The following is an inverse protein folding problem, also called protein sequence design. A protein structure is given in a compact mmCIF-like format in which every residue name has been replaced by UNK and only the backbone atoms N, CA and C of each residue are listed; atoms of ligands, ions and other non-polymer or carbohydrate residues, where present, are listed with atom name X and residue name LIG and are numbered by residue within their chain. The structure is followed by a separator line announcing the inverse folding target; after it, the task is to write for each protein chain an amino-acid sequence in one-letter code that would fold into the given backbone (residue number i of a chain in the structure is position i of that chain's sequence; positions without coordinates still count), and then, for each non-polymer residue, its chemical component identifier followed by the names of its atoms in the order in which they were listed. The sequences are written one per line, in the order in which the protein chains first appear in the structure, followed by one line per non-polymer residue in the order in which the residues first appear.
data_IF_883440439998
#
_entry.id   IF_883440439998
#
_cell.length_a   1.000
_cell.length_b   1.000
_cell.length_c   1.000
_cell.angle_alpha   90.00
_cell.angle_beta   90.00
_cell.angle_gamma   90.00
#
_symmetry.space_group_name_H-M   'P 1'
#
loop_
_entity.id
_entity.type
_entity.pdbx_description
1 polymer ?
#
# COMPACT_ATOMS: atom_id res chain seq x y z
N UNK A 1 -17.53 21.27 -8.74
CA UNK A 1 -17.32 22.55 -9.26
C UNK A 1 -16.49 22.24 -10.58
N UNK A 2 -16.80 23.30 -11.96
CA UNK A 2 -16.21 22.87 -12.98
C UNK A 2 -14.89 23.14 -13.26
N UNK A 3 -14.38 24.12 -11.87
CA UNK A 3 -12.77 24.23 -11.97
C UNK A 3 -11.91 23.19 -11.10
N UNK A 4 -13.13 22.59 -10.20
CA UNK A 4 -12.03 21.22 -9.69
C UNK A 4 -12.84 20.00 -9.98
N UNK A 5 -12.29 19.24 -11.16
CA UNK A 5 -12.52 18.41 -11.76
C UNK A 5 -12.19 16.97 -11.03
N UNK A 6 -11.57 16.43 -10.16
CA UNK A 6 -10.90 16.04 -9.17
C UNK A 6 -11.82 16.59 -7.69
N UNK A 7 -12.42 15.52 -6.93
CA UNK A 7 -12.57 15.18 -5.70
C UNK A 7 -11.42 15.25 -5.34
N UNK A 8 -11.25 16.38 -4.20
CA UNK A 8 -10.09 16.50 -3.16
C UNK A 8 -10.16 15.21 -1.86
N UNK A 9 -8.29 14.91 -2.17
CA UNK A 9 -8.10 13.54 -1.81
C UNK A 9 -7.32 14.37 -0.36
N UNK A 10 -7.89 13.26 0.87
CA UNK A 10 -7.09 13.80 2.24
C UNK A 10 -5.72 13.53 2.16
N UNK A 11 -4.55 13.63 2.36
CA UNK A 11 -3.03 12.74 2.56
C UNK A 11 -2.79 11.79 2.91
N UNK A 12 -3.97 10.51 3.66
CA UNK A 12 -3.94 9.53 3.95
C UNK A 12 -4.32 8.06 2.72
N UNK A 13 -5.20 9.34 2.01
CA UNK A 13 -5.86 8.72 0.61
C UNK A 13 -4.90 8.59 -0.69
N UNK A 14 -3.36 9.43 -0.68
CA UNK A 14 -2.57 9.56 -1.87
C UNK A 14 -1.10 8.37 -1.16
N UNK A 15 -1.36 7.47 -0.34
CA UNK A 15 0.04 6.85 0.07
C UNK A 15 -1.09 5.21 0.22
N UNK A 16 -0.89 4.29 -0.57
CA UNK A 16 -1.80 3.58 -1.10
C UNK A 16 -0.97 2.38 -0.54
N UNK A 17 -1.36 1.64 0.47
CA UNK A 17 -0.65 0.29 1.11
C UNK A 17 -1.26 -0.81 0.42
N UNK A 18 -0.53 -1.57 -0.45
CA UNK A 18 -1.53 -3.09 -1.24
C UNK A 18 -0.59 -4.15 -0.70
N UNK A 19 -1.14 -5.46 -0.45
CA UNK A 19 -1.09 -6.42 -0.59
C UNK A 19 -0.28 -6.87 -1.65
N UNK A 20 1.08 -8.03 -1.15
CA UNK A 20 1.70 -9.09 -2.82
C UNK A 20 0.48 -9.35 -3.48
N UNK A 21 0.08 -8.78 -4.55
CA UNK A 21 -0.62 -9.77 -5.37
C UNK A 21 -2.18 -9.65 -5.51
N UNK A 22 -2.54 -8.37 -4.34
CA UNK A 22 -3.91 -7.93 -4.53
C UNK A 22 -4.29 -6.58 -5.24
N UNK A 23 -5.12 -6.01 -5.79
CA UNK A 23 -5.33 -4.99 -6.73
C UNK A 23 -5.61 -3.68 -5.59
N UNK A 24 -4.96 -3.13 -6.34
CA UNK A 24 -5.05 -1.62 -5.74
C UNK A 24 -6.33 -0.55 -6.17
N UNK A 25 -6.51 0.36 -5.56
CA UNK A 25 -7.32 1.64 -6.07
C UNK A 25 -7.25 2.82 -5.89
N UNK A 26 -6.63 3.66 -7.21
CA UNK A 26 -6.35 4.51 -7.14
C UNK A 26 -7.83 5.53 -7.26
N UNK A 27 -7.54 6.31 -6.02
CA UNK A 27 -8.99 7.32 -5.71
C UNK A 27 -9.04 8.61 -5.94
N UNK A 28 -8.56 8.87 -7.34
CA UNK A 28 -8.88 10.09 -7.97
C UNK A 28 -10.30 9.82 -9.12
N UNK A 29 -11.48 10.33 -7.99
CA UNK A 29 -12.60 9.97 -8.60
C UNK A 29 -12.87 11.55 -8.85
N UNK A 30 -13.66 11.52 -10.02
CA UNK A 30 -14.25 13.34 -10.90
C UNK A 30 -15.27 13.51 -10.40
N UNK A 31 -15.68 14.97 -10.23
CA UNK A 31 -16.93 15.59 -9.93
C UNK A 31 -17.94 15.35 -10.86
N UNK A 32 -17.41 14.98 -12.35
CA UNK A 32 -18.55 14.53 -13.13
C UNK A 32 -18.25 13.47 -13.86
N UNK A 33 -19.48 12.12 -13.46
CA UNK A 33 -19.61 10.81 -14.14
C UNK A 33 -18.85 10.29 -15.64
N UNK A 34 -19.20 11.61 -16.22
CA UNK A 34 -18.81 11.65 -17.69
C UNK A 34 -17.26 12.09 -18.01
N UNK A 35 -17.00 12.28 -16.56
CA UNK A 35 -15.19 12.80 -17.17
C UNK A 35 -14.66 11.62 -17.81
N UNK A 36 -13.39 11.99 -18.85
CA UNK A 36 -12.82 10.90 -19.29
C UNK A 36 -11.58 10.90 -18.57
N UNK A 37 -11.30 9.91 -18.27
CA UNK A 37 -10.10 10.30 -17.21
C UNK A 37 -8.88 8.94 -17.66
N UNK A 38 -7.18 9.23 -17.65
CA UNK A 38 -6.58 8.55 -18.00
C UNK A 38 -5.27 8.40 -16.61
N UNK A 39 -4.84 7.72 -16.62
CA UNK A 39 -3.61 8.05 -15.36
C UNK A 39 -2.48 7.58 -16.55
N UNK A 40 -1.66 8.32 -15.44
CA UNK A 40 -0.77 8.05 -15.79
C UNK A 40 0.37 8.05 -14.71
N UNK A 41 1.91 7.10 -14.85
CA UNK A 41 3.05 6.76 -13.60
C UNK A 41 4.06 8.03 -14.09
N UNK A 42 4.87 8.24 -13.05
CA UNK A 42 6.01 8.87 -12.64
C UNK A 42 6.76 9.10 -14.03
N UNK A 43 7.10 8.50 -15.11
CA UNK A 43 7.55 8.96 -16.62
C UNK A 43 6.45 9.39 -17.47
N UNK A 44 5.20 10.18 -16.83
CA UNK A 44 4.48 10.28 -17.99
C UNK A 44 3.16 9.62 -18.99
N UNK A 45 3.51 8.55 -18.62
CA UNK A 45 3.39 7.11 -19.45
C UNK A 45 1.79 6.93 -19.17
N UNK A 46 1.11 6.70 -20.26
CA UNK A 46 -0.62 6.17 -19.78
C UNK A 46 -0.36 4.64 -19.70
N UNK A 47 -1.23 4.78 -18.48
CA UNK A 47 -1.59 3.03 -17.99
C UNK A 47 -2.72 2.98 -17.80
N UNK A 48 -3.46 2.00 -19.07
CA UNK A 48 -4.25 1.38 -18.97
C UNK A 48 -5.06 -0.07 -17.81
N UNK A 49 -6.21 0.87 -16.73
CA UNK A 49 -6.77 0.30 -15.98
C UNK A 49 -8.54 0.57 -16.05
N UNK A 50 -9.27 0.05 -15.58
CA UNK A 50 -10.86 -0.21 -15.25
C UNK A 50 -11.04 0.85 -14.17
N UNK A 51 -11.68 2.08 -14.87
CA UNK A 51 -12.21 3.10 -14.02
C UNK A 51 -13.59 3.33 -13.81
N UNK A 52 -13.75 2.88 -12.45
CA UNK A 52 -14.81 3.01 -11.34
C UNK A 52 -15.34 4.39 -11.18
N UNK A 53 -16.10 5.60 -11.56
CA UNK A 53 -16.58 7.03 -11.38
C UNK A 53 -16.46 7.28 -9.59
N UNK A 54 -17.00 6.10 -8.87
CA UNK A 54 -17.33 6.16 -7.74
C UNK A 54 -15.98 5.93 -6.45
N UNK A 55 -15.25 5.26 -7.39
CA UNK A 55 -13.74 4.44 -6.88
C UNK A 55 -12.65 5.33 -7.30
N UNK A 56 -12.68 5.26 -7.92
CA UNK A 56 -11.39 5.87 -8.86
C UNK A 56 -10.78 4.50 -10.04
N UNK A 57 -9.25 4.73 -10.49
CA UNK A 57 -8.75 2.93 -11.11
C UNK A 57 -8.52 2.13 -10.40
N UNK A 58 -8.59 1.04 -11.21
CA UNK A 58 -8.86 -0.73 -10.54
C UNK A 58 -7.96 -1.13 -10.89
N UNK A 59 -7.06 -1.69 -10.22
CA UNK A 59 -6.12 -2.75 -10.92
C UNK A 59 -4.42 -3.43 -10.23
N UNK A 60 -4.22 -4.24 -11.14
CA UNK A 60 -2.45 -4.42 -10.52
C UNK A 60 -1.55 -3.50 -11.07
N UNK A 61 -1.42 -2.62 -10.17
CA UNK A 61 -0.60 -1.34 -10.28
C UNK A 61 1.22 -1.60 -9.89
N UNK A 62 2.21 -1.46 -10.23
CA UNK A 62 3.51 -1.47 -9.77
C UNK A 62 3.90 -0.61 -8.66
N UNK A 63 4.40 -0.75 -7.49
CA UNK A 63 4.89 0.55 -6.69
C UNK A 63 5.13 1.57 -7.02
N UNK A 64 5.20 2.73 -7.04
CA UNK A 64 5.63 3.90 -7.48
C UNK A 64 4.40 4.74 -7.57
N UNK A 65 4.75 6.42 -8.35
CA UNK A 65 3.99 7.54 -8.16
C UNK A 65 2.81 7.44 -9.11
N UNK A 66 1.68 7.78 -9.25
CA UNK A 66 1.01 7.84 -9.94
C UNK A 66 -0.38 9.30 -10.26
N UNK A 67 -0.56 9.50 -11.07
CA UNK A 67 -1.20 10.80 -11.28
C UNK A 67 -2.67 10.36 -12.31
N UNK A 68 -3.75 11.43 -11.88
CA UNK A 68 -4.69 11.09 -12.81
C UNK A 68 -4.91 12.14 -13.87
N UNK A 69 -5.47 12.20 -14.83
CA UNK A 69 -5.62 13.32 -16.04
C UNK A 69 -7.03 13.37 -16.32
N UNK A 70 -7.28 14.66 -16.35
CA UNK A 70 -8.70 14.71 -17.21
C UNK A 70 -8.49 16.18 -18.18
N UNK A 71 -9.61 16.40 -18.93
CA UNK A 71 -9.76 17.23 -19.90
C UNK A 71 -11.11 17.70 -19.99
N UNK A 72 -11.00 19.02 -19.22
CA UNK A 72 -12.38 20.15 -19.33
C UNK A 72 -11.99 21.43 -19.91
N UNK A 73 -12.78 21.52 -20.72
CA UNK A 73 -13.60 22.23 -21.92
C UNK A 73 -11.89 23.09 -22.80
N UNK A 74 -11.24 21.29 -23.20
CA UNK A 74 -9.83 21.99 -23.99
C UNK A 74 -8.82 22.03 -22.61
N UNK A 75 -8.99 22.26 -21.30
CA UNK A 75 -7.71 22.65 -20.28
C UNK A 75 -7.58 21.10 -19.75
N UNK A 76 -6.23 20.75 -19.62
CA UNK A 76 -6.18 19.63 -19.03
C UNK A 76 -6.04 19.66 -17.53
N UNK A 77 -6.52 18.83 -16.75
CA UNK A 77 -6.43 19.08 -15.15
C UNK A 77 -5.98 17.41 -14.12
N UNK A 78 -4.71 17.81 -13.77
CA UNK A 78 -4.37 16.88 -12.73
C UNK A 78 -4.73 16.28 -11.13
N UNK A 79 -4.83 15.43 -11.17
CA UNK A 79 -4.91 15.08 -9.61
C UNK A 79 -3.94 15.31 -8.82
N UNK A 80 -4.20 15.16 -7.28
CA UNK A 80 -2.81 15.23 -6.53
C UNK A 80 -1.88 13.60 -6.75
N UNK A 81 -0.58 13.66 -6.65
CA UNK A 81 -0.13 12.59 -6.53
C UNK A 81 -0.07 11.17 -5.82
N UNK A 82 -0.19 9.89 -6.17
CA UNK A 82 -0.88 9.04 -5.59
C UNK A 82 0.26 7.96 -5.57
N UNK A 83 1.01 7.37 -4.16
CA UNK A 83 1.92 6.55 -4.35
C UNK A 83 1.16 5.26 -3.87
N UNK A 84 1.67 4.50 -4.70
CA UNK A 84 1.35 2.79 -4.63
C UNK A 84 2.55 2.13 -3.69
N UNK A 85 2.81 1.42 -2.37
CA UNK A 85 3.74 1.00 -1.70
C UNK A 85 3.07 -0.94 -1.66
N UNK A 86 4.09 -1.75 -2.37
CA UNK A 86 2.84 -2.87 -2.37
C UNK A 86 3.94 -3.44 -0.68
N UNK A 87 3.44 -4.16 -0.22
CA UNK A 87 3.71 -4.69 1.04
C UNK A 87 3.99 -7.03 0.72
N UNK A 88 4.63 -7.05 1.38
CA UNK A 88 4.67 -8.73 2.05
C UNK A 88 4.12 -9.20 3.36
N UNK A 89 2.97 -9.40 3.36
CA UNK A 89 2.22 -9.70 4.42
C UNK A 89 1.62 -11.20 4.02
N UNK A 90 2.19 -12.70 3.96
CA UNK A 90 2.09 -13.49 3.47
C UNK A 90 1.92 -14.55 4.94
N UNK A 91 1.06 -15.74 4.50
CA UNK A 91 0.72 -16.67 5.32
C UNK A 91 1.90 -17.30 6.06
N UNK A 92 2.47 -17.55 5.02
CA UNK A 92 4.03 -18.38 5.11
C UNK A 92 4.73 -17.41 5.98
N UNK A 93 5.32 -18.21 7.18
CA UNK A 93 5.71 -17.13 7.78
C UNK A 93 7.25 -18.02 8.08
N UNK A 94 8.14 -18.08 7.63
CA UNK A 94 10.21 -18.73 7.93
C UNK A 94 10.01 -18.47 9.09
N UNK A 95 10.06 -18.85 10.52
CA UNK A 95 10.27 -18.23 11.82
C UNK A 95 11.76 -19.11 12.27
N UNK A 96 12.65 -18.23 12.53
CA UNK A 96 13.73 -19.19 13.07
C UNK A 96 13.95 -18.50 14.49
N UNK A 97 13.71 -19.37 15.68
CA UNK A 97 13.80 -19.00 16.91
C UNK A 97 15.57 -19.64 17.25
N UNK A 98 16.44 -18.87 17.98
CA UNK A 98 17.90 -19.40 18.77
C UNK A 98 17.52 -18.67 20.09
N UNK A 99 18.80 -19.46 20.91
CA UNK A 99 19.47 -18.93 21.80
C UNK A 99 20.62 -18.95 22.27
N UNK A 100 21.13 -18.43 22.65
CA UNK A 100 22.56 -18.90 22.98
C UNK A 100 22.88 -20.09 23.95
N UNK A 101 21.86 -20.68 24.89
CA UNK A 101 22.13 -21.73 25.37
C UNK A 101 20.59 -22.25 25.56
N UNK A 102 20.59 -23.71 25.65
CA UNK A 102 19.39 -23.94 25.96
C UNK A 102 19.42 -24.93 27.59
N UNK A 103 20.28 -24.47 28.31
CA UNK A 103 20.42 -25.31 29.89
C UNK A 103 21.21 -23.30 30.56
N UNK A 104 20.39 -23.22 31.75
CA UNK A 104 20.65 -21.45 32.09
C UNK A 104 21.04 -22.41 33.17
N UNK A 105 21.76 -21.61 34.82
CA UNK A 105 21.54 -21.49 36.05
C UNK A 105 20.93 -20.78 36.78
N UNK A 106 20.58 -20.79 38.05
CA UNK A 106 19.62 -19.50 38.74
C UNK A 106 20.51 -18.47 38.08
N UNK A 107 19.88 -17.25 38.52
CA UNK A 107 20.54 -15.45 37.99
C UNK A 107 20.79 -15.65 37.12
N UNK A 108 21.21 -16.41 35.77
CA UNK A 108 22.03 -16.11 34.20
C UNK A 108 20.18 -15.47 33.88
N UNK A 109 20.87 -14.44 32.52
CA UNK A 109 20.23 -13.94 31.90
C UNK A 109 19.97 -14.91 30.55
N UNK A 110 18.73 -15.02 30.14
CA UNK A 110 17.85 -15.68 29.21
C UNK A 110 18.09 -14.87 28.07
N UNK A 111 18.56 -15.28 27.16
CA UNK A 111 18.39 -14.27 25.53
C UNK A 111 17.87 -15.54 24.39
N UNK A 112 16.62 -14.76 23.61
CA UNK A 112 15.61 -15.40 22.79
C UNK A 112 15.69 -14.68 21.65
N UNK A 113 16.52 -14.76 20.38
CA UNK A 113 15.94 -14.26 19.15
C UNK A 113 15.06 -14.75 18.21
N UNK A 114 13.67 -14.05 18.04
CA UNK A 114 13.12 -14.84 16.80
C UNK A 114 13.00 -13.77 15.71
N UNK A 115 13.78 -14.27 14.78
CA UNK A 115 13.67 -13.94 13.00
C UNK A 115 12.53 -14.62 12.31
N UNK A 116 11.94 -13.43 11.61
CA UNK A 116 10.84 -14.11 10.38
C UNK A 116 11.21 -13.22 9.22
N UNK A 117 11.44 -14.55 8.40
CA UNK A 117 11.62 -14.21 7.12
C UNK A 117 10.58 -13.69 5.55
N UNK A 118 11.48 -12.89 4.47
CA UNK A 118 10.22 -12.89 3.56
C UNK A 118 8.87 -12.21 3.86
N UNK A 119 8.59 -11.61 5.00
CA UNK A 119 7.31 -10.53 5.44
C UNK A 119 7.86 -9.60 5.96
N UNK A 120 7.30 -8.39 5.24
CA UNK A 120 7.31 -6.91 6.12
C UNK A 120 6.57 -6.49 7.30
N UNK A 121 5.75 -7.18 7.40
CA UNK A 121 4.07 -6.85 7.94
C UNK A 121 4.65 -8.22 9.59
N UNK A 122 4.32 -8.27 10.46
CA UNK A 122 4.39 -9.49 11.48
C UNK A 122 3.91 -9.25 12.92
N UNK A 123 2.71 -10.47 13.34
CA UNK A 123 2.69 -9.96 14.66
C UNK A 123 3.30 -10.53 15.38
N UNK A 124 4.50 -10.43 16.29
CA UNK A 124 5.18 -11.61 17.51
C UNK A 124 4.58 -11.85 18.80
N UNK A 125 4.14 -12.59 19.03
CA UNK A 125 3.48 -13.43 20.26
C UNK A 125 4.39 -14.39 20.70
N UNK A 126 4.77 -13.88 21.75
CA UNK A 126 5.76 -14.86 22.87
C UNK A 126 5.18 -15.54 23.51
N UNK A 127 5.12 -16.93 24.23
CA UNK A 127 4.79 -17.58 25.03
C UNK A 127 5.82 -17.86 26.23
N UNK A 128 6.03 -17.64 27.08
CA UNK A 128 6.37 -18.50 28.31
C UNK A 128 6.14 -18.72 29.38
N UNK A 129 6.91 -19.12 30.38
CA UNK A 129 6.22 -19.72 31.25
C UNK A 129 6.37 -19.03 32.80
N UNK A 130 7.05 -17.66 32.79
CA UNK A 130 6.73 -16.55 33.71
C UNK A 130 6.10 -15.29 33.07
N UNK A 131 4.89 -15.65 31.84
CA UNK A 131 4.60 -14.44 31.08
C UNK A 131 3.41 -14.91 31.77
N UNK A 132 2.86 -13.87 32.90
CA UNK A 132 1.61 -13.21 33.26
C UNK A 132 0.57 -12.66 32.87
#
# INVERSE_FOLDING_TARGET
DPDMPFVPSIPEDQFILVEEGDPAVIPCRTSDPDAQVTLVNSLDKSVYALYDTKQGFIGNFPAGSYTCKTMVKGMEFKSDEFLIYIIRATSQLPVEIEALKTVYKTGETIVVTCVVFDNEVVNLQWNYPGKV
#
